data_IF_916297278136
#
_entry.id   IF_916297278136
#
_cell.length_a   1.000
_cell.length_b   1.000
_cell.length_c   1.000
_cell.angle_alpha   90.00
_cell.angle_beta   90.00
_cell.angle_gamma   90.00
#
_symmetry.space_group_name_H-M   'P 1'
#
loop_
_entity.id
_entity.type
_entity.pdbx_description
1 polymer ?
#
# COMPACT_ATOMS: atom_id res chain seq x y z
N UNK A 1 -13.48 0.71 15.58
CA UNK A 1 -12.42 0.52 13.94
C UNK A 1 -11.35 2.20 14.32
N UNK A 2 -10.52 2.17 14.12
CA UNK A 2 -9.91 3.75 14.15
C UNK A 2 -10.24 4.77 12.62
N UNK A 3 -11.04 5.88 13.24
CA UNK A 3 -10.95 6.63 11.44
C UNK A 3 -9.55 7.28 12.02
N UNK A 4 -9.03 7.41 10.43
CA UNK A 4 -7.73 8.13 9.70
C UNK A 4 -8.84 9.51 9.88
N UNK A 5 -7.63 10.14 10.22
CA UNK A 5 -7.81 12.04 9.84
C UNK A 5 -6.99 12.53 9.22
N UNK A 6 -5.65 11.74 8.59
CA UNK A 6 -4.78 12.34 7.52
C UNK A 6 -5.53 13.57 6.03
N UNK A 7 -4.26 13.21 5.29
CA UNK A 7 -4.62 13.40 4.18
C UNK A 7 -5.46 12.14 3.85
N UNK A 8 -6.20 12.17 2.27
CA UNK A 8 -7.14 11.49 1.73
C UNK A 8 -5.52 10.82 0.74
N UNK A 9 -5.53 9.67 0.17
CA UNK A 9 -4.22 9.02 -0.86
C UNK A 9 -3.53 9.78 -1.67
N UNK A 10 -5.22 10.67 -2.48
CA UNK A 10 -4.62 10.93 -3.62
C UNK A 10 -4.05 12.42 -3.12
N UNK A 11 -4.19 13.34 -2.55
CA UNK A 11 -3.75 14.66 -2.07
C UNK A 11 -2.66 14.33 -1.41
N UNK A 12 -2.45 13.15 -0.77
CA UNK A 12 -0.97 12.85 -0.16
C UNK A 12 0.12 12.45 -1.28
N UNK A 13 -0.35 11.98 -2.23
CA UNK A 13 0.56 11.33 -3.41
C UNK A 13 0.78 11.90 -4.53
N UNK A 14 -0.37 12.81 -4.68
CA UNK A 14 0.04 14.06 -5.85
C UNK A 14 1.00 14.81 -6.26
N UNK A 15 1.89 14.51 -7.57
CA UNK A 15 2.70 15.18 -8.09
C UNK A 15 4.07 14.49 -7.64
N UNK A 16 3.96 12.99 -7.30
CA UNK A 16 5.38 12.50 -7.09
C UNK A 16 5.75 11.10 -8.11
N UNK A 17 4.70 11.84 -9.43
CA UNK A 17 4.56 10.31 -10.21
C UNK A 17 5.28 8.77 -10.27
N UNK A 18 4.43 8.45 -9.16
CA UNK A 18 4.78 7.35 -8.67
C UNK A 18 4.41 6.24 -9.99
N UNK A 19 4.83 5.37 -10.30
CA UNK A 19 4.45 4.68 -11.45
C UNK A 19 3.76 3.15 -10.56
N UNK A 20 3.43 2.25 -11.58
CA UNK A 20 2.79 1.24 -11.37
C UNK A 20 4.37 -0.16 -10.71
N UNK A 21 5.40 0.58 -11.59
CA UNK A 21 6.56 -1.05 -11.35
C UNK A 21 7.20 -0.65 -9.58
N UNK A 22 6.87 0.79 -9.34
CA UNK A 22 7.22 1.40 -8.19
C UNK A 22 5.88 1.42 -7.13
N UNK A 23 5.36 0.87 -7.30
CA UNK A 23 4.03 0.75 -6.05
C UNK A 23 4.10 -0.50 -6.11
N UNK A 24 4.37 -1.66 -7.10
CA UNK A 24 4.92 -2.87 -6.99
C UNK A 24 5.67 -3.10 -6.00
N UNK A 25 6.55 -3.11 -6.31
CA UNK A 25 8.05 -2.66 -5.29
C UNK A 25 8.16 -2.53 -4.24
N UNK A 26 6.91 -1.42 -3.41
CA UNK A 26 6.80 -0.97 -2.19
C UNK A 26 5.80 -2.23 -1.66
N UNK A 27 4.91 -2.53 -2.37
CA UNK A 27 3.93 -4.13 -1.93
C UNK A 27 4.75 -5.06 -1.75
N UNK A 28 5.95 -5.63 -2.83
CA UNK A 28 6.80 -6.41 -2.44
C UNK A 28 7.60 -6.27 -1.22
N UNK A 29 7.89 -5.02 -0.98
CA UNK A 29 8.58 -4.81 0.10
C UNK A 29 7.65 -5.15 1.48
N UNK A 30 6.45 -4.92 1.25
CA UNK A 30 5.95 -4.76 2.45
C UNK A 30 5.81 -6.57 3.29
N UNK A 31 5.42 -6.83 2.37
CA UNK A 31 5.13 -8.61 2.31
C UNK A 31 6.60 -9.24 2.97
N UNK A 32 7.60 -8.69 1.64
CA UNK A 32 8.55 -9.03 2.88
C UNK A 32 9.02 -8.75 4.34
N UNK A 33 8.55 -7.59 4.49
CA UNK A 33 9.19 -7.45 5.92
C UNK A 33 7.40 -8.51 7.01
N UNK A 34 6.68 -8.54 6.29
CA UNK A 34 5.67 -9.37 6.75
C UNK A 34 6.44 -10.82 7.07
N UNK A 35 7.05 -11.42 6.38
CA UNK A 35 7.55 -12.57 6.41
C UNK A 35 8.88 -12.53 7.34
N UNK A 36 9.80 -11.38 7.42
CA UNK A 36 10.57 -11.27 8.51
C UNK A 36 9.92 -11.49 9.84
N UNK A 37 8.92 -10.89 9.81
CA UNK A 37 8.20 -10.52 10.99
C UNK A 37 7.09 -12.08 11.46
N UNK A 38 7.71 -12.90 10.61
CA UNK A 38 7.01 -14.33 11.00
C UNK A 38 5.20 -14.24 10.50
N UNK A 39 4.70 -13.25 10.06
CA UNK A 39 3.26 -13.19 9.94
C UNK A 39 3.12 -14.35 8.61
N UNK A 40 1.63 -14.67 9.03
CA UNK A 40 0.78 -15.67 8.26
C UNK A 40 0.10 -15.40 7.30
N UNK A 41 0.19 -16.56 6.01
CA UNK A 41 -0.39 -16.12 4.70
C UNK A 41 -1.79 -15.25 4.97
N UNK A 42 -2.65 -15.58 5.70
CA UNK A 42 -4.25 -15.09 6.05
C UNK A 42 -3.74 -13.17 6.57
N UNK A 43 -2.74 -12.77 7.22
CA UNK A 43 -2.26 -11.20 7.44
C UNK A 43 -2.01 -11.29 5.85
N UNK A 44 -1.23 -11.75 5.48
CA UNK A 44 -0.59 -10.43 4.30
C UNK A 44 -1.21 -10.70 2.45
N UNK A 45 -2.59 -11.89 3.04
CA UNK A 45 -3.53 -11.25 1.49
C UNK A 45 -4.56 -10.18 2.55
N UNK A 46 -4.85 -9.95 3.31
CA UNK A 46 -5.85 -8.85 4.03
C UNK A 46 -5.28 -8.10 3.69
N UNK A 47 -3.56 -7.58 4.13
CA UNK A 47 -2.81 -6.25 3.56
C UNK A 47 -3.06 -5.94 2.61
N UNK A 48 -2.73 -7.17 1.49
CA UNK A 48 -2.70 -7.44 0.21
C UNK A 48 -4.07 -6.39 -0.24
N UNK A 49 -5.31 -7.03 0.27
CA UNK A 49 -6.23 -6.68 -0.65
C UNK A 49 -6.22 -5.28 -0.34
N UNK A 50 -5.87 -4.75 1.16
CA UNK A 50 -5.48 -2.84 1.45
C UNK A 50 -5.17 -2.31 0.62
N UNK A 51 -3.69 -2.88 0.26
CA UNK A 51 -2.99 -1.83 -0.52
C UNK A 51 -3.28 -1.97 -1.67
N UNK A 52 -3.74 -2.96 -2.54
CA UNK A 52 -4.40 -2.37 -3.98
C UNK A 52 -5.75 -1.83 -3.87
N UNK A 53 -6.33 -2.04 -2.84
CA UNK A 53 -7.63 -1.01 -2.83
C UNK A 53 -7.33 0.55 -2.93
N UNK A 54 -6.08 0.79 -2.23
CA UNK A 54 -5.28 2.25 -2.30
C UNK A 54 -4.91 2.76 -3.75
N UNK A 55 -4.49 1.80 -4.67
CA UNK A 55 -3.44 1.50 -5.94
C UNK A 55 -4.19 2.97 -6.85
N UNK A 56 -4.81 3.09 -7.15
CA UNK A 56 -5.50 4.09 -7.56
C UNK A 56 -5.69 5.20 -7.51
N UNK A 57 -5.93 5.88 -6.07
CA UNK A 57 -5.43 7.13 -5.93
C UNK A 57 -4.64 7.34 -5.69
N UNK A 58 -2.65 6.65 -5.70
CA UNK A 58 -1.79 6.47 -5.64
C UNK A 58 -0.67 6.46 -7.29
N UNK A 59 -1.02 5.84 -7.75
CA UNK A 59 -0.18 5.51 -9.35
C UNK A 59 -0.76 6.80 -10.21
N UNK A 60 0.33 7.93 -10.12
CA UNK A 60 -0.17 8.55 -11.33
C UNK A 60 -0.89 9.71 -11.23
N UNK A 61 -1.02 10.08 -10.22
CA UNK A 61 -2.01 11.24 -9.38
C UNK A 61 -1.10 12.42 -9.11
#
# INVERSE_FOLDING_TARGET
>A
PETYTGRDMRTAHKGMNISEQEYVAVVDDILGAMDKNNLGADEKKDVLAILYSLKGDIIRV
#
